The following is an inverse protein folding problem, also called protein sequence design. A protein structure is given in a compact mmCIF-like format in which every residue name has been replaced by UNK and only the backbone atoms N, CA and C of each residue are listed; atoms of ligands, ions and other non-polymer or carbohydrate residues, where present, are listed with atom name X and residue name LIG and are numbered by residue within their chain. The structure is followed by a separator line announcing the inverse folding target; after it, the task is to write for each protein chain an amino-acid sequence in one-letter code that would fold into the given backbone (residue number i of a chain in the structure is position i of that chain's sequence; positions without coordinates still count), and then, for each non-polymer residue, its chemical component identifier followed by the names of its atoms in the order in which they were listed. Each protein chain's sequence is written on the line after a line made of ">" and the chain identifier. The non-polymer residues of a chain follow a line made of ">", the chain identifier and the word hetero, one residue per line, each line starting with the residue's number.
data_IF_706589104612
#
_entry.id   IF_706589104612
#
_cell.length_a   1.000
_cell.length_b   1.000
_cell.length_c   1.000
_cell.angle_alpha   90.00
_cell.angle_beta   90.00
_cell.angle_gamma   90.00
#
_symmetry.space_group_name_H-M   'P 1'
#
loop_
_entity.id
_entity.type
_entity.pdbx_description
1 polymer ?
#
# COMPACT_ATOMS: atom_id res chain seq x y z
N UNK A 1 8.37 20.28 -30.69
CA UNK A 1 7.23 21.27 -30.90
C UNK A 1 6.72 21.54 -31.19
N UNK A 2 6.35 20.55 -32.12
CA UNK A 2 5.57 20.70 -33.49
C UNK A 2 4.33 19.56 -32.76
N UNK A 3 5.06 18.56 -32.30
CA UNK A 3 3.41 17.53 -31.75
C UNK A 3 2.96 18.10 -30.36
N UNK A 4 3.35 18.78 -29.57
CA UNK A 4 2.36 19.52 -28.84
C UNK A 4 1.84 20.73 -29.06
N UNK A 5 2.06 21.63 -29.98
CA UNK A 5 1.53 22.37 -30.85
C UNK A 5 0.36 21.90 -31.97
N UNK A 6 0.56 20.51 -32.03
CA UNK A 6 -0.82 19.73 -32.78
C UNK A 6 -1.69 19.30 -32.18
N UNK A 7 -1.43 18.88 -30.74
CA UNK A 7 -2.10 18.53 -29.71
C UNK A 7 -3.40 19.54 -28.88
N UNK A 8 -2.38 20.78 -28.64
CA UNK A 8 -2.69 21.73 -28.18
C UNK A 8 -4.15 22.78 -28.94
N UNK A 9 -3.91 22.39 -30.55
CA UNK A 9 -4.75 22.55 -31.72
C UNK A 9 -5.77 21.75 -31.71
N UNK A 10 -5.79 20.83 -31.56
CA UNK A 10 -6.78 19.80 -31.13
C UNK A 10 -7.52 19.88 -30.43
N UNK A 11 -7.02 20.41 -28.93
CA UNK A 11 -7.62 20.59 -28.06
C UNK A 11 -8.96 21.80 -28.01
N UNK A 12 -8.37 23.07 -28.20
CA UNK A 12 -8.91 23.91 -28.56
C UNK A 12 -10.03 23.92 -29.82
N UNK A 13 -9.89 23.29 -30.92
CA UNK A 13 -11.36 22.10 -31.84
C UNK A 13 -12.20 21.65 -31.09
N UNK A 14 -11.22 21.03 -29.82
CA UNK A 14 -12.59 19.71 -29.06
C UNK A 14 -13.69 20.87 -27.85
N UNK A 15 -12.60 21.71 -27.75
CA UNK A 15 -12.91 22.68 -26.31
C UNK A 15 -14.29 23.38 -27.80
N UNK A 16 -14.28 24.08 -28.81
CA UNK A 16 -15.21 24.46 -29.59
C UNK A 16 -16.26 24.06 -29.46
N UNK A 17 -15.97 22.09 -30.44
CA UNK A 17 -16.90 21.63 -30.54
C UNK A 17 -18.18 20.74 -29.69
N UNK A 18 -17.37 21.48 -27.94
CA UNK A 18 -18.32 21.28 -26.74
C UNK A 18 -19.63 22.45 -26.42
N UNK A 19 -18.32 23.60 -26.66
CA UNK A 19 -18.99 25.27 -26.49
C UNK A 19 -20.23 25.10 -27.61
N UNK A 20 -20.38 24.60 -28.45
CA UNK A 20 -21.12 24.63 -29.73
C UNK A 20 -22.11 23.64 -30.32
N UNK A 21 -22.10 22.64 -29.48
CA UNK A 21 -22.62 21.47 -29.65
C UNK A 21 -23.33 20.69 -28.99
N UNK A 22 -24.64 20.49 -29.05
CA UNK A 22 -25.50 19.73 -28.20
C UNK A 22 -25.40 18.30 -27.55
N UNK A 23 -24.30 18.24 -28.16
CA UNK A 23 -23.87 16.47 -28.32
C UNK A 23 -22.48 16.32 -27.57
N UNK A 24 -22.71 15.27 -26.32
CA UNK A 24 -21.61 14.82 -25.21
C UNK A 24 -21.04 14.14 -26.11
N UNK A 25 -19.81 14.24 -26.03
CA UNK A 25 -18.46 14.15 -26.39
C UNK A 25 -18.04 13.30 -25.01
N UNK A 26 -17.92 12.18 -25.39
CA UNK A 26 -17.43 10.86 -24.49
C UNK A 26 -15.76 10.62 -25.34
N UNK A 27 -14.59 11.24 -24.54
CA UNK A 27 -13.19 10.39 -25.58
C UNK A 27 -12.58 9.82 -23.93
N UNK A 28 -12.41 8.45 -24.38
CA UNK A 28 -11.77 7.73 -23.55
C UNK A 28 -10.14 7.40 -24.51
N UNK A 29 -9.22 8.13 -23.90
CA UNK A 29 -7.90 7.99 -24.62
C UNK A 29 -6.85 7.14 -23.56
N UNK A 30 -6.09 6.77 -24.25
CA UNK A 30 -5.59 5.36 -23.42
C UNK A 30 -4.11 5.85 -23.35
N UNK A 31 -3.65 6.76 -24.59
CA UNK A 31 -2.67 6.88 -24.56
C UNK A 31 -1.20 7.20 -23.24
N UNK A 32 -0.78 6.60 -23.12
CA UNK A 32 0.51 7.01 -21.69
C UNK A 32 0.74 8.46 -21.75
N UNK A 33 1.04 8.61 -20.61
CA UNK A 33 1.45 10.79 -20.42
C UNK A 33 3.26 10.14 -20.61
N UNK A 34 3.73 10.49 -21.15
CA UNK A 34 4.87 10.26 -21.77
C UNK A 34 5.63 11.28 -20.80
N UNK A 35 6.78 10.99 -20.33
CA UNK A 35 7.23 12.35 -19.43
C UNK A 35 6.02 12.46 -18.23
N UNK A 36 5.42 11.91 -17.18
CA UNK A 36 5.00 12.02 -16.22
C UNK A 36 6.10 12.98 -15.11
N UNK A 37 7.49 12.26 -15.10
CA UNK A 37 8.49 12.89 -14.14
C UNK A 37 8.39 14.68 -14.33
N UNK A 38 8.47 14.94 -15.70
CA UNK A 38 8.81 16.48 -16.24
C UNK A 38 7.43 17.14 -15.87
N UNK A 39 6.47 16.81 -15.27
CA UNK A 39 5.13 17.69 -15.07
C UNK A 39 5.57 18.09 -13.51
N UNK A 40 5.01 19.28 -13.42
CA UNK A 40 5.07 19.48 -12.01
C UNK A 40 4.23 19.30 -11.14
N UNK A 41 4.24 18.38 -9.84
CA UNK A 41 3.04 18.46 -8.83
C UNK A 41 3.52 19.23 -7.72
N UNK A 42 1.63 19.59 -7.23
CA UNK A 42 1.58 19.84 -6.32
C UNK A 42 1.39 19.05 -4.96
N UNK A 43 2.53 18.83 -4.41
CA UNK A 43 1.84 17.34 -3.51
C UNK A 43 0.71 17.92 -2.85
N UNK A 44 0.22 16.49 -2.79
CA UNK A 44 -1.09 16.92 -1.22
C UNK A 44 -1.09 16.14 -0.41
N UNK A 45 -0.08 15.77 -0.22
CA UNK A 45 0.63 15.02 0.93
C UNK A 45 1.57 15.93 1.99
N UNK A 46 1.82 15.44 3.11
CA UNK A 46 2.53 16.25 4.21
C UNK A 46 4.31 16.61 3.17
N UNK A 47 5.19 17.21 3.35
CA UNK A 47 6.43 17.70 2.55
C UNK A 47 7.67 16.68 3.10
N UNK A 48 7.27 16.04 3.93
CA UNK A 48 8.39 15.14 4.22
C UNK A 48 7.76 13.19 3.62
N UNK A 49 6.90 13.06 3.08
CA UNK A 49 6.21 11.96 2.93
C UNK A 49 5.36 11.93 1.46
N UNK A 50 6.09 11.06 -0.19
CA UNK A 50 5.32 11.39 -1.16
C UNK A 50 4.74 9.89 -1.69
N UNK A 51 3.98 10.29 -2.62
CA UNK A 51 3.46 8.51 -2.95
C UNK A 51 3.86 8.43 -4.57
N UNK A 52 4.75 8.03 -4.73
CA UNK A 52 5.34 7.51 -6.22
C UNK A 52 4.31 6.34 -6.88
N UNK A 53 3.91 7.02 -7.87
CA UNK A 53 3.35 5.93 -9.03
C UNK A 53 4.54 5.38 -9.84
N UNK A 54 4.49 4.07 -9.55
CA UNK A 54 5.69 3.23 -10.41
C UNK A 54 5.54 2.76 -11.60
N UNK A 55 3.68 2.29 -11.97
CA UNK A 55 3.17 2.52 -12.70
C UNK A 55 2.23 2.07 -12.63
N UNK A 56 1.26 2.22 -14.50
CA UNK A 56 -0.28 2.27 -14.21
C UNK A 56 -1.00 1.26 -14.91
N UNK A 57 -2.15 0.81 -14.62
CA UNK A 57 -2.77 -0.03 -15.20
C UNK A 57 -2.87 -1.31 -15.10
N UNK A 58 -3.26 -2.69 -14.85
CA UNK A 58 -3.21 -4.27 -14.34
C UNK A 58 -3.25 -5.36 -15.53
N UNK A 59 -2.65 -6.55 -15.52
CA UNK A 59 -2.62 -7.05 -16.29
C UNK A 59 -3.04 -8.79 -15.53
N UNK A 60 -3.51 -8.44 -14.20
CA UNK A 60 -4.48 -9.66 -13.69
C UNK A 60 -6.12 -9.62 -14.35
N UNK A 61 -6.58 -10.50 -13.62
CA UNK A 61 -7.90 -10.45 -14.20
C UNK A 61 -8.73 -10.71 -13.02
N UNK A 62 -8.63 -10.29 -12.33
CA UNK A 62 -9.57 -10.54 -10.92
C UNK A 62 -10.95 -10.45 -11.48
N UNK A 63 -12.07 -11.48 -11.37
CA UNK A 63 -13.35 -10.95 -12.03
C UNK A 63 -14.00 -10.39 -11.27
N UNK A 64 -13.47 -9.62 -9.98
CA UNK A 64 -14.38 -8.47 -9.54
C UNK A 64 -13.74 -7.05 -9.51
N UNK A 65 -12.59 -7.26 -10.55
CA UNK A 65 -11.85 -6.32 -10.79
C UNK A 65 -12.39 -4.99 -12.07
N UNK A 66 -12.62 -3.76 -11.51
CA UNK A 66 -12.78 -2.92 -12.81
C UNK A 66 -11.46 -1.67 -13.34
N UNK A 67 -10.39 -1.92 -12.90
CA UNK A 67 -9.27 -1.12 -12.87
C UNK A 67 -8.81 -2.17 -14.40
N UNK A 68 -8.53 -3.04 -14.62
CA UNK A 68 -7.92 -3.17 -16.53
C UNK A 68 -9.11 -2.56 -17.15
N UNK A 69 -10.34 -2.54 -16.57
CA UNK A 69 -11.47 -1.60 -17.88
C UNK A 69 -11.39 -0.05 -17.74
N UNK A 70 -11.20 0.51 -17.12
CA UNK A 70 -10.64 1.73 -16.43
C UNK A 70 -9.05 2.76 -16.57
N UNK A 71 -8.19 1.43 -16.45
CA UNK A 71 -6.36 1.80 -16.46
C UNK A 71 -5.92 1.38 -17.64
N UNK A 72 -6.40 0.28 -18.28
CA UNK A 72 -6.23 -0.58 -19.73
C UNK A 72 -5.01 -1.44 -18.62
N UNK A 73 -4.15 -2.32 -19.20
CA UNK A 73 -3.15 -3.26 -18.98
C UNK A 73 -2.10 -2.41 -18.17
N UNK A 74 -1.50 -3.16 -17.12
CA UNK A 74 -0.18 -2.44 -16.93
C UNK A 74 1.14 -1.78 -17.66
N UNK A 75 1.60 -1.06 -17.02
CA UNK A 75 2.20 -0.02 -18.26
C UNK A 75 3.23 0.59 -16.93
N UNK A 76 4.65 -0.03 -17.10
CA UNK A 76 5.63 0.49 -16.13
C UNK A 76 6.28 1.86 -16.49
N UNK A 77 6.65 2.51 -15.40
CA UNK A 77 7.84 3.72 -16.16
C UNK A 77 8.85 3.35 -15.74
N UNK A 78 9.85 3.78 -16.77
CA UNK A 78 11.47 3.52 -16.40
C UNK A 78 12.10 3.46 -15.26
N UNK A 79 13.20 2.86 -15.06
CA UNK A 79 13.69 3.25 -13.51
C UNK A 79 14.29 4.58 -13.53
N UNK A 80 15.60 5.10 -14.54
CA UNK A 80 15.33 6.25 -14.73
C UNK A 80 14.28 7.28 -14.57
N UNK A 81 13.34 7.29 -14.81
CA UNK A 81 11.78 8.33 -14.48
C UNK A 81 11.60 8.07 -13.44
N UNK A 82 11.68 6.93 -13.07
CA UNK A 82 11.35 6.88 -10.77
C UNK A 82 12.37 7.90 -10.40
N UNK A 83 13.51 7.38 -10.74
CA UNK A 83 14.73 7.81 -10.13
C UNK A 83 14.61 9.23 -10.02
N UNK A 84 14.69 10.08 -10.91
CA UNK A 84 14.61 11.11 -11.88
C UNK A 84 13.40 12.37 -10.54
N UNK A 85 12.35 11.30 -10.68
CA UNK A 85 11.48 12.31 -9.72
C UNK A 85 11.47 12.13 -7.91
N UNK A 86 12.41 10.74 -7.73
CA UNK A 86 12.49 10.33 -6.46
C UNK A 86 13.41 11.85 -5.46
N UNK A 87 14.83 11.45 -6.49
CA UNK A 87 16.09 12.81 -6.38
C UNK A 87 15.29 14.24 -6.19
N UNK A 88 14.27 14.38 -7.44
CA UNK A 88 13.96 15.89 -6.97
C UNK A 88 13.34 16.04 -5.75
N UNK A 89 11.94 15.25 -5.36
CA UNK A 89 11.59 15.38 -4.23
C UNK A 89 12.31 15.12 -2.93
N UNK A 90 13.19 14.35 -3.03
CA UNK A 90 13.80 14.73 -2.29
C UNK A 90 15.14 15.88 -1.97
N UNK A 91 15.27 16.18 -2.54
CA UNK A 91 16.49 17.67 -2.77
C UNK A 91 15.25 18.78 -2.63
N UNK A 92 13.69 18.44 -2.37
CA UNK A 92 12.79 19.15 -1.75
C UNK A 92 12.32 19.02 -0.47
N UNK A 93 13.19 18.09 0.15
CA UNK A 93 12.68 17.77 1.26
C UNK A 93 12.08 16.59 2.11
N UNK A 94 11.56 15.51 0.69
CA UNK A 94 10.87 14.99 0.89
C UNK A 94 11.65 13.33 1.56
N UNK A 95 11.46 12.75 2.55
CA UNK A 95 12.27 11.56 3.44
C UNK A 95 12.01 10.24 3.46
N UNK A 96 10.39 10.23 3.17
CA UNK A 96 9.40 8.97 2.98
C UNK A 96 9.13 8.76 1.82
N UNK A 97 9.15 7.61 1.37
CA UNK A 97 8.54 7.37 -0.53
C UNK A 97 7.84 6.26 -0.88
N UNK A 98 6.39 6.27 -0.94
CA UNK A 98 5.71 5.04 -0.83
C UNK A 98 4.87 4.69 -2.33
N UNK A 99 5.58 3.50 -2.51
CA UNK A 99 5.57 3.31 -3.89
C UNK A 99 4.46 2.22 -4.53
N UNK A 100 3.99 3.20 -5.38
CA UNK A 100 2.62 2.80 -5.83
C UNK A 100 2.32 2.15 -7.25
N UNK A 101 1.36 1.16 -7.23
CA UNK A 101 1.00 0.97 -8.44
C UNK A 101 -0.18 -0.50 -8.29
N UNK A 102 -1.06 -0.58 -9.25
CA UNK A 102 -2.31 -1.04 -8.82
C UNK A 102 -1.49 -3.08 -8.42
N UNK A 103 -0.32 -3.47 -9.17
CA UNK A 103 0.30 -4.81 -8.86
C UNK A 103 1.92 -4.26 -8.89
N UNK A 104 2.30 -3.94 -8.04
CA UNK A 104 3.69 -3.41 -7.44
C UNK A 104 4.47 -4.54 -7.92
N UNK A 105 4.40 -5.70 -7.33
CA UNK A 105 5.33 -6.91 -7.62
C UNK A 105 5.40 -7.15 -9.27
N UNK A 106 4.36 -6.41 -10.16
CA UNK A 106 4.77 -7.18 -11.56
C UNK A 106 5.30 -6.20 -12.00
N UNK A 107 6.18 -4.87 -11.24
CA UNK A 107 6.65 -3.74 -12.20
C UNK A 107 7.75 -4.38 -13.06
N UNK A 108 8.19 -3.76 -14.20
CA UNK A 108 9.20 -3.97 -15.32
C UNK A 108 9.02 -5.23 -15.84
N UNK A 109 7.88 -5.78 -15.91
CA UNK A 109 7.83 -7.33 -16.46
C UNK A 109 7.16 -6.95 -17.99
N UNK A 110 6.37 -5.84 -17.52
CA UNK A 110 5.85 -5.47 -19.21
C UNK A 110 6.70 -4.86 -20.13
N UNK A 111 8.33 -4.42 -19.57
CA UNK A 111 8.74 -3.78 -20.28
C UNK A 111 9.81 -5.04 -21.47
N UNK A 112 9.77 -5.72 -20.77
CA UNK A 112 10.66 -7.28 -21.51
C UNK A 112 12.26 -6.69 -21.65
N UNK A 113 12.34 -5.75 -20.54
CA UNK A 113 14.08 -5.46 -20.94
C UNK A 113 14.86 -5.77 -19.71
N UNK A 114 14.10 -6.81 -18.66
CA UNK A 114 15.09 -7.42 -17.41
C UNK A 114 14.71 -6.83 -16.30
N UNK A 115 13.90 -5.21 -16.72
CA UNK A 115 13.36 -4.43 -15.42
C UNK A 115 12.60 -5.02 -14.27
N UNK A 116 12.85 -4.95 -13.23
CA UNK A 116 11.87 -5.90 -12.14
C UNK A 116 12.05 -4.57 -10.52
N UNK A 117 11.00 -4.84 -10.00
CA UNK A 117 11.17 -3.99 -8.79
C UNK A 117 11.90 -4.03 -8.36
N UNK A 118 13.09 -5.01 -7.66
CA UNK A 118 14.34 -5.31 -7.04
C UNK A 118 15.06 -4.68 -7.40
N UNK A 119 15.42 -4.32 -8.95
CA UNK A 119 16.22 -3.45 -9.52
C UNK A 119 16.04 -2.16 -9.45
N UNK A 120 15.23 -1.66 -8.87
CA UNK A 120 14.12 -0.21 -9.02
C UNK A 120 14.36 0.09 -7.33
N UNK A 121 14.64 -0.66 -7.18
CA UNK A 121 15.36 -0.09 -5.55
C UNK A 121 16.46 -0.19 -5.02
N UNK A 122 16.94 -1.05 -6.15
CA UNK A 122 18.45 -1.20 -5.71
C UNK A 122 19.49 0.39 -6.35
N UNK A 123 18.47 1.10 -7.35
CA UNK A 123 19.03 2.80 -7.60
C UNK A 123 18.26 3.61 -7.05
N UNK A 124 16.87 3.44 -5.96
CA UNK A 124 16.55 4.32 -4.94
C UNK A 124 17.12 4.42 -3.56
N UNK A 125 17.88 3.36 -3.30
CA UNK A 125 18.45 2.93 -2.02
C UNK A 125 19.96 4.12 -2.11
N UNK A 126 20.15 3.78 -3.37
CA UNK A 126 21.40 5.03 -3.35
C UNK A 126 21.25 6.42 -3.55
N UNK A 127 19.92 6.95 -3.14
CA UNK A 127 19.28 8.32 -2.80
C UNK A 127 20.09 9.10 -1.45
N UNK A 128 21.11 9.98 -1.26
CA UNK A 128 21.08 9.97 0.35
C UNK A 128 20.37 10.29 1.08
N UNK A 129 19.14 11.74 0.37
CA UNK A 129 18.41 12.08 1.80
C UNK A 129 17.19 11.05 1.68
N UNK A 130 17.21 10.54 0.97
CA UNK A 130 15.84 9.12 1.02
C UNK A 130 16.25 8.20 2.58
N UNK A 131 15.06 7.95 3.26
CA UNK A 131 15.41 7.72 4.53
C UNK A 131 14.36 6.38 4.37
N UNK A 132 13.03 6.48 4.18
CA UNK A 132 12.18 5.25 4.33
C UNK A 132 11.04 5.36 3.08
N UNK A 133 11.32 3.98 1.93
CA UNK A 133 11.04 3.18 0.55
C UNK A 133 9.99 2.30 1.76
N UNK A 134 8.93 2.59 1.10
CA UNK A 134 7.34 1.80 1.56
C UNK A 134 7.15 1.21 0.00
N UNK A 135 6.80 -0.02 0.12
CA UNK A 135 6.15 -1.04 -0.65
C UNK A 135 4.22 -1.28 -0.37
N UNK A 136 3.91 -1.50 -1.79
CA UNK A 136 2.16 -0.93 -1.57
C UNK A 136 1.90 -1.67 -2.58
N UNK A 137 0.54 -2.94 -2.31
CA UNK A 137 -0.19 -3.55 -3.68
C UNK A 137 0.96 -4.56 -4.21
N UNK A 138 1.77 -5.33 -3.43
CA UNK A 138 2.52 -6.65 -3.72
C UNK A 138 1.31 -7.42 -3.99
N UNK A 139 1.65 -8.62 -5.29
CA UNK A 139 0.95 -9.54 -5.34
C UNK A 139 2.03 -10.75 -5.28
N UNK A 140 1.14 -11.99 -4.74
CA UNK A 140 2.06 -13.02 -4.21
C UNK A 140 2.68 -14.24 -4.98
N UNK A 141 1.74 -14.44 -6.58
CA UNK A 141 2.77 -15.09 -7.04
C UNK A 141 3.92 -14.47 -7.72
N UNK A 142 4.19 -12.94 -7.90
CA UNK A 142 5.39 -11.99 -8.40
C UNK A 142 6.27 -11.95 -7.22
N UNK A 143 6.22 -12.76 -5.85
CA UNK A 143 7.18 -11.87 -4.65
C UNK A 143 8.08 -13.07 -4.74
N UNK A 144 9.11 -12.65 -5.23
CA UNK A 144 10.48 -13.42 -5.82
C UNK A 144 11.24 -13.44 -4.64
N UNK A 145 12.34 -14.34 -4.48
CA UNK A 145 14.14 -14.55 -3.73
C UNK A 145 14.29 -12.90 -3.57
N UNK A 146 14.46 -12.30 -5.00
CA UNK A 146 15.16 -11.26 -5.07
C UNK A 146 14.56 -9.87 -4.25
N UNK A 147 13.38 -9.82 -4.46
CA UNK A 147 12.81 -9.02 -3.55
C UNK A 147 12.90 -9.15 -1.96
N UNK A 148 12.22 -10.21 -1.79
CA UNK A 148 12.86 -10.32 -0.43
C UNK A 148 14.20 -10.12 0.36
N UNK A 149 15.27 -10.33 -0.35
CA UNK A 149 16.65 -10.31 -0.59
C UNK A 149 16.55 -8.67 -0.20
N UNK A 150 16.27 -8.12 -1.15
CA UNK A 150 16.49 -6.37 -1.15
C UNK A 150 15.73 -5.92 0.30
N UNK A 151 14.32 -6.27 0.55
CA UNK A 151 13.47 -5.75 1.73
C UNK A 151 14.42 -6.18 2.74
N UNK A 152 14.95 -7.28 2.88
CA UNK A 152 15.89 -7.79 4.25
C UNK A 152 17.29 -6.82 4.56
N UNK A 153 17.91 -6.52 3.61
CA UNK A 153 19.29 -6.25 3.46
C UNK A 153 19.72 -4.42 3.44
N UNK A 154 18.31 -3.82 2.99
CA UNK A 154 18.01 -2.53 2.62
C UNK A 154 17.95 -1.02 3.95
N UNK A 155 19.00 -0.84 5.15
CA UNK A 155 18.06 -0.16 5.81
C UNK A 155 16.67 0.84 5.69
N UNK A 156 16.81 1.60 4.18
CA UNK A 156 15.95 2.43 3.66
C UNK A 156 14.38 1.76 3.36
N UNK A 157 14.50 0.32 3.37
CA UNK A 157 13.53 0.18 2.90
C UNK A 157 12.72 -0.61 3.96
N UNK A 158 11.43 -0.02 4.18
CA UNK A 158 10.63 -0.56 5.78
C UNK A 158 10.31 -1.69 5.65
N UNK A 159 10.67 -2.58 6.16
CA UNK A 159 10.43 -4.21 6.68
C UNK A 159 8.69 -4.69 6.86
N UNK A 160 8.04 -4.23 5.66
CA UNK A 160 6.81 -3.82 5.64
C UNK A 160 6.37 -4.23 4.57
N UNK A 161 5.42 -5.35 4.37
CA UNK A 161 4.50 -5.46 2.87
C UNK A 161 3.22 -5.23 3.25
N UNK A 162 2.69 -5.03 1.90
CA UNK A 162 1.16 -5.00 1.35
C UNK A 162 0.95 -5.80 0.53
N UNK A 163 0.50 -6.81 1.11
CA UNK A 163 -0.18 -8.02 -0.11
C UNK A 163 -1.55 -8.59 0.51
N UNK A 164 -2.13 -7.85 -0.32
CA UNK A 164 -3.77 -8.19 -0.40
C UNK A 164 -4.12 -9.74 -1.24
N UNK A 165 -4.27 -10.53 -0.08
CA UNK A 165 -4.46 -11.68 -0.37
C UNK A 165 -6.06 -12.26 -0.98
N UNK A 166 -7.11 -11.30 -1.00
CA UNK A 166 -8.61 -11.23 -0.78
C UNK A 166 -9.16 -12.48 -0.54
N UNK A 167 -8.93 -13.73 -0.09
CA UNK A 167 -9.01 -14.92 0.47
C UNK A 167 -8.13 -15.83 0.70
N UNK A 168 -8.56 -16.71 1.27
CA UNK A 168 -7.48 -18.38 1.13
C UNK A 168 -8.15 -19.78 1.15
N UNK A 169 -9.43 -19.90 0.78
CA UNK A 169 -10.27 -20.94 0.66
C UNK A 169 -9.71 -20.74 -1.19
N UNK A 170 -9.36 -22.03 -1.78
CA UNK A 170 -9.01 -22.12 -3.14
C UNK A 170 -10.38 -22.23 -4.02
N UNK A 171 -11.52 -22.18 -3.51
CA UNK A 171 -12.91 -22.47 -4.41
C UNK A 171 -13.12 -20.99 -4.98
N UNK A 172 -13.02 -20.50 -3.63
CA UNK A 172 -13.16 -18.84 -3.93
C UNK A 172 -11.87 -17.96 -4.28
N UNK A 173 -10.77 -18.02 -4.39
CA UNK A 173 -9.71 -17.88 -5.24
C UNK A 173 -9.76 -18.14 -6.10
N UNK A 174 -10.00 -19.56 -7.00
CA UNK A 174 -10.49 -19.55 -8.66
C UNK A 174 -11.67 -18.86 -8.94
N UNK A 175 -12.53 -19.03 -8.32
CA UNK A 175 -14.04 -18.09 -8.55
C UNK A 175 -13.31 -16.23 -8.66
N UNK A 176 -12.60 -15.97 -8.02
CA UNK A 176 -12.12 -14.41 -8.45
C UNK A 176 -10.80 -14.14 -9.01
N UNK A 177 -10.51 -15.55 -10.03
CA UNK A 177 -9.76 -15.72 -11.16
C UNK A 177 -8.23 -15.43 -10.66
N UNK A 178 -7.50 -15.71 -9.04
CA UNK A 178 -6.50 -15.51 -8.64
C UNK A 178 -5.42 -16.53 -9.12
N UNK A 179 -4.27 -16.07 -9.19
CA UNK A 179 -3.30 -17.10 -10.08
C UNK A 179 -2.55 -17.90 -8.35
N UNK A 180 -2.90 -17.28 -7.52
CA UNK A 180 -2.42 -18.02 -6.28
C UNK A 180 -3.43 -19.23 -5.42
N UNK A 181 -2.98 -19.77 -4.75
CA UNK A 181 -3.38 -21.43 -4.12
C UNK A 181 -3.53 -20.75 -2.48
N UNK A 182 -4.08 -21.75 -1.77
CA UNK A 182 -3.91 -21.55 -0.17
C UNK A 182 -2.43 -21.93 0.23
N UNK A 183 -1.99 -22.90 -0.56
CA UNK A 183 -0.38 -23.70 -0.86
C UNK A 183 0.34 -22.58 -0.74
N UNK A 184 0.44 -21.74 -1.64
CA UNK A 184 1.13 -20.96 -2.74
C UNK A 184 1.34 -19.94 -1.36
N UNK A 185 0.15 -19.41 -1.40
CA UNK A 185 0.49 -18.12 -0.12
C UNK A 185 0.52 -18.35 1.31
N UNK A 186 0.14 -19.47 1.94
CA UNK A 186 0.84 -20.39 2.88
C UNK A 186 2.06 -20.54 3.29
N UNK A 187 2.87 -21.09 1.66
CA UNK A 187 4.48 -21.29 1.75
C UNK A 187 5.21 -19.80 1.80
N UNK A 188 4.57 -18.62 0.96
CA UNK A 188 5.14 -17.24 0.75
C UNK A 188 5.14 -16.69 2.34
N UNK A 189 3.66 -17.01 3.10
CA UNK A 189 3.74 -16.44 4.23
C UNK A 189 4.69 -16.81 5.57
N UNK A 190 4.98 -18.01 5.43
CA UNK A 190 5.47 -18.58 6.26
C UNK A 190 7.34 -18.81 5.92
N UNK A 191 7.59 -17.96 4.87
CA UNK A 191 8.71 -17.44 4.18
C UNK A 191 9.27 -16.36 4.75
N UNK A 192 8.38 -15.24 4.83
CA UNK A 192 7.95 -13.96 5.22
C UNK A 192 8.46 -14.10 6.68
N UNK A 193 7.36 -14.97 7.67
CA UNK A 193 7.67 -15.03 9.00
C UNK A 193 8.83 -15.49 9.37
N UNK A 194 9.91 -15.84 8.17
CA UNK A 194 11.38 -16.95 9.00
C UNK A 194 12.45 -16.02 8.29
N UNK A 195 11.89 -14.71 8.64
CA UNK A 195 13.21 -13.67 8.21
C UNK A 195 13.35 -12.93 9.13
N UNK A 196 14.86 -12.54 9.20
CA UNK A 196 15.34 -11.58 9.80
C UNK A 196 15.93 -10.37 9.04
N UNK A 197 15.49 -9.33 9.67
CA UNK A 197 15.30 -9.10 10.70
C UNK A 197 13.10 -9.40 10.42
N UNK A 198 12.59 -9.10 11.33
CA UNK A 198 10.98 -9.39 11.20
C UNK A 198 10.48 -8.53 10.16
N UNK A 199 9.64 -9.01 9.18
CA UNK A 199 8.96 -8.29 8.24
C UNK A 199 7.78 -8.09 8.36
N UNK A 200 7.02 -7.03 8.78
CA UNK A 200 5.53 -6.89 9.06
C UNK A 200 4.72 -6.88 8.05
N UNK A 201 4.07 -8.04 7.93
CA UNK A 201 2.52 -8.34 6.53
C UNK A 201 1.02 -7.34 7.70
N UNK A 202 0.72 -6.66 6.34
CA UNK A 202 -0.31 -6.07 5.52
C UNK A 202 -1.08 -6.70 4.89
N UNK A 203 -2.36 -7.27 5.45
CA UNK A 203 -3.30 -7.84 4.20
C UNK A 203 -4.29 -7.04 4.17
N UNK A 204 -5.36 -7.18 2.74
CA UNK A 204 -6.61 -7.05 2.42
C UNK A 204 -7.33 -8.39 2.49
N UNK A 205 -8.73 -8.50 3.14
CA UNK A 205 -9.72 -9.94 2.88
C UNK A 205 -10.98 -9.15 2.14
N UNK A 206 -11.24 -9.80 1.53
CA UNK A 206 -12.62 -9.65 0.72
C UNK A 206 -13.85 -10.63 1.66
N UNK A 207 -15.08 -10.59 2.09
CA UNK A 207 -16.13 -11.48 2.28
C UNK A 207 -17.23 -11.05 1.69
N UNK A 208 -18.07 -12.70 1.24
CA UNK A 208 -19.02 -12.55 0.75
C UNK A 208 -19.17 -12.17 -1.23
N UNK A 209 -18.09 -12.99 -1.43
CA UNK A 209 -17.81 -13.13 -2.85
C UNK A 209 -18.60 -14.30 -3.19
N UNK A 210 -19.33 -14.11 -4.50
CA UNK A 210 -20.47 -14.89 -4.63
C UNK A 210 -19.70 -16.28 -4.67
N UNK A 211 -20.48 -17.28 -4.35
CA UNK A 211 -20.09 -18.74 -4.27
C UNK A 211 -19.50 -19.14 -2.90
N UNK A 212 -19.17 -17.78 -2.32
CA UNK A 212 -18.69 -17.83 -0.94
C UNK A 212 -19.34 -19.06 0.08
N UNK A 213 -19.23 -20.27 0.86
CA UNK A 213 -19.73 -20.96 1.61
C UNK A 213 -19.19 -20.45 2.88
N UNK A 214 -20.36 -21.09 3.80
CA UNK A 214 -19.71 -20.83 5.08
C UNK A 214 -18.36 -21.77 5.48
N UNK A 215 -18.40 -22.88 5.36
CA UNK A 215 -16.97 -23.62 5.21
C UNK A 215 -15.84 -22.90 4.77
N UNK A 216 -15.91 -22.03 3.64
CA UNK A 216 -15.11 -20.95 2.85
C UNK A 216 -14.62 -19.98 4.03
N UNK A 217 -15.82 -19.40 4.89
CA UNK A 217 -15.41 -17.92 5.24
C UNK A 217 -14.80 -18.59 7.13
N UNK A 218 -15.39 -20.33 7.32
CA UNK A 218 -14.54 -20.50 8.36
C UNK A 218 -13.37 -20.72 8.36
N UNK A 219 -12.97 -21.68 7.64
CA UNK A 219 -11.78 -21.64 7.00
C UNK A 219 -10.74 -20.16 6.61
N UNK A 220 -11.25 -19.00 5.91
CA UNK A 220 -10.57 -17.50 5.76
C UNK A 220 -9.96 -17.34 7.65
N UNK A 221 -10.83 -17.75 8.18
CA UNK A 221 -11.35 -17.04 9.71
C UNK A 221 -10.37 -18.19 10.99
N UNK A 222 -10.29 -18.97 10.61
CA UNK A 222 -9.06 -20.20 11.14
C UNK A 222 -7.64 -19.67 10.65
N UNK A 223 -7.35 -19.27 9.76
CA UNK A 223 -6.32 -18.93 8.87
C UNK A 223 -5.94 -17.91 9.37
N UNK A 224 -6.83 -16.31 9.55
CA UNK A 224 -6.58 -15.29 9.75
C UNK A 224 -5.54 -15.57 11.40
N UNK A 225 -6.64 -16.49 12.37
CA UNK A 225 -6.08 -16.61 13.85
C UNK A 225 -4.78 -17.64 13.55
N UNK A 226 -4.34 -18.16 12.68
CA UNK A 226 -2.55 -18.78 12.96
C UNK A 226 -2.05 -18.21 11.97
N UNK A 227 -1.99 -17.05 11.02
CA UNK A 227 -1.18 -16.29 10.55
C UNK A 227 -0.32 -15.30 11.40
N UNK A 228 -1.50 -14.87 11.91
CA UNK A 228 -1.78 -13.42 12.58
C UNK A 228 -1.05 -12.36 12.12
N UNK A 229 -1.62 -11.78 11.74
CA UNK A 229 -1.67 -10.68 10.49
C UNK A 229 -0.99 -9.53 11.26
N UNK A 230 -0.34 -8.90 10.86
CA UNK A 230 0.32 -7.35 12.09
C UNK A 230 -0.87 -6.35 11.53
N UNK A 231 -1.25 -5.76 10.57
CA UNK A 231 -2.21 -5.62 10.11
C UNK A 231 -3.09 -5.91 8.87
N UNK A 232 -4.71 -6.08 9.18
CA UNK A 232 -5.38 -6.53 8.54
C UNK A 232 -6.46 -5.60 7.52
N UNK A 233 -7.12 -4.81 6.66
CA UNK A 233 -8.03 -4.60 5.98
C UNK A 233 -9.20 -5.74 5.60
N UNK A 234 -10.73 -5.28 5.81
CA UNK A 234 -11.65 -6.18 5.21
C UNK A 234 -12.19 -5.51 5.10
N UNK A 235 -13.13 -5.95 3.73
CA UNK A 235 -14.08 -5.25 3.12
C UNK A 235 -15.37 -6.39 2.83
N UNK A 236 -16.63 -6.02 2.43
CA UNK A 236 -17.72 -6.85 1.76
C UNK A 236 -17.61 -6.63 0.11
N UNK A 237 -17.72 -7.94 -0.17
CA UNK A 237 -17.87 -7.90 -1.78
C UNK A 237 -18.81 -7.15 -2.06
N UNK A 238 -19.18 -6.09 -3.33
CA UNK A 238 -19.80 -5.03 -3.33
C UNK A 238 -19.81 -5.55 -5.44
N UNK A 239 -20.85 -5.70 -6.32
CA UNK A 239 -20.85 -6.12 -7.51
C UNK A 239 -21.17 -4.61 -7.99
N UNK A 240 -20.09 -4.71 -9.25
CA UNK A 240 -19.37 -3.99 -9.78
C UNK A 240 -19.83 -3.83 -11.28
N UNK A 241 -20.69 -3.06 -12.23
CA UNK A 241 -21.39 -3.54 -13.25
C UNK A 241 -20.59 -3.73 -14.33
N UNK A 242 -20.32 -4.74 -15.08
CA UNK A 242 -19.25 -5.14 -16.04
C UNK A 242 -18.60 -5.99 -15.60
N UNK A 243 -18.16 -6.04 -14.38
CA UNK A 243 -17.16 -6.90 -13.89
C UNK A 243 -17.67 -8.47 -14.03
N UNK A 244 -16.92 -9.89 -14.06
CA UNK A 244 -17.82 -11.03 -14.46
C UNK A 244 -18.42 -11.53 -12.76
N UNK A 245 -17.92 -11.03 -11.58
CA UNK A 245 -18.21 -11.37 -10.44
C UNK A 245 -19.39 -10.86 -10.38
N UNK A 246 -19.92 -9.97 -11.03
CA UNK A 246 -21.64 -8.71 -10.76
C UNK A 246 -22.34 -9.77 -11.65
N UNK A 247 -21.99 -10.92 -12.15
CA UNK A 247 -23.04 -12.07 -13.38
C UNK A 247 -23.52 -13.32 -12.78
N UNK A 248 -22.33 -13.52 -11.08
CA UNK A 248 -22.28 -14.70 -10.84
C UNK A 248 -23.68 -15.16 -10.34
N UNK A 249 -24.44 -16.14 -10.06
CA UNK A 249 -25.74 -16.12 -9.88
C UNK A 249 -26.06 -16.89 -8.09
N UNK A 250 -25.03 -16.89 -7.52
CA UNK A 250 -24.32 -17.42 -5.88
C UNK A 250 -24.03 -16.02 -5.54
N UNK A 251 -24.77 -15.16 -5.52
CA UNK A 251 -24.44 -13.57 -4.43
C UNK A 251 -24.96 -13.83 -3.20
N UNK A 252 -23.99 -13.83 -2.38
CA UNK A 252 -24.28 -13.78 -0.58
C UNK A 252 -24.96 -12.33 -0.72
N UNK A 253 -26.51 -12.48 0.71
CA UNK A 253 -26.88 -11.45 0.63
C UNK A 253 -26.14 -10.57 1.74
N UNK A 254 -26.24 -9.35 1.86
CA UNK A 254 -25.51 -8.16 2.45
C UNK A 254 -25.68 -8.42 3.85
N UNK A 255 -26.58 -9.38 4.55
CA UNK A 255 -26.82 -9.45 5.96
C UNK A 255 -25.06 -10.54 6.14
N UNK A 256 -25.15 -11.26 5.51
CA UNK A 256 -24.42 -12.53 5.97
C UNK A 256 -22.84 -11.55 5.20
N UNK A 257 -22.62 -11.03 4.38
CA UNK A 257 -21.81 -10.20 4.10
C UNK A 257 -21.21 -9.36 5.63
N UNK A 258 -22.04 -8.51 6.03
CA UNK A 258 -21.81 -7.45 7.20
C UNK A 258 -21.58 -8.54 8.44
N UNK A 259 -22.26 -9.50 8.81
CA UNK A 259 -22.05 -10.72 9.66
C UNK A 259 -20.41 -11.07 9.84
N UNK A 260 -20.07 -11.72 8.40
CA UNK A 260 -18.84 -12.06 8.23
C UNK A 260 -17.51 -10.90 8.09
N UNK A 261 -17.85 -9.82 7.89
CA UNK A 261 -17.03 -8.68 8.24
C UNK A 261 -16.83 -8.38 9.71
N UNK A 262 -18.01 -8.19 10.54
CA UNK A 262 -17.48 -8.24 11.67
C UNK A 262 -17.06 -8.82 12.15
N UNK A 263 -16.95 -10.49 12.17
CA UNK A 263 -16.67 -11.82 12.73
C UNK A 263 -14.82 -11.33 12.49
N UNK A 264 -14.76 -11.07 11.43
CA UNK A 264 -13.18 -11.63 10.93
C UNK A 264 -13.02 -9.92 11.31
N UNK A 265 -13.36 -8.81 11.75
CA UNK A 265 -12.64 -7.45 11.88
C UNK A 265 -12.60 -7.73 13.67
N UNK A 266 -13.32 -8.29 14.12
CA UNK A 266 -13.13 -8.59 15.58
C UNK A 266 -12.16 -9.73 15.81
N UNK A 267 -12.44 -10.73 15.23
CA UNK A 267 -10.61 -11.38 15.40
C UNK A 267 -9.47 -11.00 14.96
N UNK A 268 -9.46 -10.26 13.97
CA UNK A 268 -8.01 -9.35 13.26
C UNK A 268 -7.98 -8.20 15.06
N UNK A 269 -8.85 -7.34 15.27
CA UNK A 269 -8.50 -6.44 16.17
C UNK A 269 -7.93 -7.22 17.81
N UNK A 270 -8.27 -8.44 17.72
CA UNK A 270 -7.41 -9.30 19.32
C UNK A 270 -6.05 -9.73 18.76
N UNK A 271 -5.87 -10.24 17.42
CA UNK A 271 -4.66 -10.26 17.03
C UNK A 271 -3.91 -8.78 16.79
N UNK A 272 -4.40 -7.97 16.90
CA UNK A 272 -3.57 -6.88 16.57
C UNK A 272 -3.13 -5.94 17.91
N UNK A 273 -4.23 -6.35 18.76
CA UNK A 273 -3.89 -6.19 20.12
C UNK A 273 -2.71 -6.88 20.84
N UNK A 274 -2.64 -8.04 20.30
CA UNK A 274 -1.60 -9.28 21.03
C UNK A 274 -0.23 -8.80 20.57
N UNK A 275 -0.10 -8.03 19.01
CA UNK A 275 1.16 -8.05 18.49
C UNK A 275 1.66 -6.60 18.65
N UNK A 276 0.36 -5.41 19.23
CA UNK A 276 1.08 -4.58 19.99
C UNK A 276 1.79 -4.49 20.94
N UNK A 277 0.88 -5.05 21.53
CA UNK A 277 1.55 -5.63 22.78
C UNK A 277 2.66 -6.19 23.42
N UNK A 278 2.89 -6.99 22.15
CA UNK A 278 4.55 -7.94 21.80
C UNK A 278 6.10 -6.82 21.68
N UNK A 279 5.15 -5.89 21.13
CA UNK A 279 6.49 -4.40 20.79
C UNK A 279 6.65 -3.86 22.04
N UNK A 280 5.90 -4.48 23.66
CA UNK A 280 6.37 -3.30 24.30
C UNK A 280 7.73 -3.41 24.58
N UNK A 281 8.43 -2.57 25.10
CA UNK A 281 9.75 -2.81 25.33
C UNK A 281 10.45 -2.43 23.93
N UNK A 282 10.51 -2.23 22.88
CA UNK A 282 11.16 -2.32 21.32
C UNK A 282 11.35 -0.75 21.69
N UNK A 283 12.48 -0.85 21.44
CA UNK A 283 13.08 0.67 20.91
C UNK A 283 12.50 0.55 19.24
N UNK A 284 12.18 1.83 18.56
CA UNK A 284 11.76 2.08 17.35
C UNK A 284 12.13 3.70 16.65
N UNK A 285 11.98 3.61 15.59
CA UNK A 285 12.65 5.31 14.62
C UNK A 285 11.03 5.47 14.22
N UNK A 286 10.27 6.82 14.64
CA UNK A 286 9.47 7.04 14.20
C UNK A 286 9.61 8.30 13.75
N UNK A 287 8.86 8.65 12.40
CA UNK A 287 7.72 9.59 11.93
C UNK A 287 7.26 10.40 12.11
N UNK A 288 7.27 11.47 13.20
CA UNK A 288 6.21 12.66 13.40
C UNK A 288 5.37 13.51 12.21
N UNK A 289 3.87 12.92 12.45
CA UNK A 289 3.05 13.65 11.52
C UNK A 289 2.37 15.11 12.26
N UNK A 290 2.21 14.74 13.12
CA UNK A 290 1.23 16.22 13.76
C UNK A 290 1.84 16.10 15.35
N UNK A 291 1.03 17.18 15.70
CA UNK A 291 1.50 17.74 17.29
C UNK A 291 0.48 17.76 17.77
N UNK A 292 -0.53 16.99 18.38
CA UNK A 292 -1.35 17.32 19.48
C UNK A 292 -2.01 17.80 20.31
N UNK A 293 -2.83 19.08 21.01
CA UNK A 293 -3.27 19.39 22.28
C UNK A 293 -4.39 19.24 23.06
N UNK A 294 -3.59 18.41 23.79
CA UNK A 294 -5.51 18.26 24.56
C UNK A 294 -6.00 19.18 25.54
N UNK A 295 -5.85 20.64 24.97
CA UNK A 295 -6.88 21.21 25.19
C UNK A 295 -6.40 21.84 27.03
N UNK A 296 -5.37 21.02 27.48
CA UNK A 296 -5.55 21.01 28.70
C UNK A 296 -3.66 21.94 28.70
N UNK A 297 -3.01 22.16 27.53
CA UNK A 297 -1.54 22.41 28.09
C UNK A 297 -1.00 21.04 27.32
N UNK A 298 -1.36 19.75 27.81
CA UNK A 298 -0.16 18.75 27.11
C UNK A 298 -0.11 18.50 26.01
N UNK A 299 1.23 18.35 25.70
CA UNK A 299 1.14 17.78 23.99
C UNK A 299 2.11 16.69 23.95
N UNK A 300 1.18 15.69 22.66
CA UNK A 300 1.65 14.57 22.50
C UNK A 300 2.02 14.71 20.95
N UNK A 301 2.86 14.38 20.47
CA UNK A 301 3.43 14.01 18.86
C UNK A 301 2.52 12.71 18.46
N UNK A 302 1.78 12.60 17.38
CA UNK A 302 1.65 11.64 16.89
C UNK A 302 2.61 11.19 15.34
N UNK A 303 2.30 10.18 15.22
CA UNK A 303 2.96 9.70 14.17
C UNK A 303 3.37 8.17 13.79
N UNK A 304 4.39 7.71 13.22
CA UNK A 304 4.24 6.48 12.43
C UNK A 304 5.93 5.77 12.35
N UNK A 305 5.88 4.67 13.36
CA UNK A 305 7.11 3.61 13.18
C UNK A 305 7.20 3.01 11.24
N UNK A 306 8.37 2.67 10.86
CA UNK A 306 8.75 1.87 9.79
C UNK A 306 7.80 1.19 9.18
N UNK A 307 7.06 0.09 10.08
CA UNK A 307 6.66 -0.95 9.96
C UNK A 307 5.06 -0.46 9.93
N UNK A 308 4.65 0.68 9.92
CA UNK A 308 2.99 1.15 9.55
C UNK A 308 2.82 2.24 8.53
N UNK A 309 1.91 1.89 8.01
CA UNK A 309 1.76 2.81 6.80
C UNK A 309 0.60 3.93 6.56
N UNK A 310 1.18 5.23 5.92
CA UNK A 310 0.33 6.29 6.07
C UNK A 310 -1.46 5.93 5.62
N UNK A 311 -2.11 6.30 6.70
CA UNK A 311 -3.76 6.60 6.71
C UNK A 311 -4.23 5.19 6.74
N UNK A 312 -3.55 3.97 6.96
CA UNK A 312 -4.11 3.02 6.72
C UNK A 312 -4.00 1.97 7.90
N UNK A 313 -2.33 2.16 8.90
CA UNK A 313 -2.28 1.62 9.78
C UNK A 313 -2.61 2.67 10.85
N UNK A 314 -2.11 2.01 12.24
CA UNK A 314 -2.22 2.78 13.39
C UNK A 314 -1.05 3.89 13.44
N UNK A 315 -1.25 4.35 14.89
CA UNK A 315 0.10 5.40 14.75
C UNK A 315 0.56 4.96 16.18
N UNK A 316 1.98 6.07 16.44
CA UNK A 316 2.72 6.17 17.35
C UNK A 316 2.00 7.27 18.30
N UNK A 317 1.88 7.31 19.47
CA UNK A 317 1.81 8.57 19.83
C UNK A 317 3.07 8.81 21.19
N UNK A 318 3.56 9.94 21.40
CA UNK A 318 4.57 10.62 21.59
C UNK A 318 4.18 11.19 23.12
N UNK A 319 4.01 10.80 24.50
CA UNK A 319 4.07 11.74 25.47
C UNK A 319 5.18 12.96 25.67
N UNK A 320 5.13 14.09 25.69
CA UNK A 320 5.99 15.05 25.98
C UNK A 320 6.91 15.27 24.63
N UNK A 321 6.12 15.75 23.52
CA UNK A 321 7.05 15.37 22.62
C UNK A 321 8.60 16.69 23.00
N UNK A 322 8.74 17.70 23.58
CA UNK A 322 9.37 18.48 23.53
C UNK A 322 9.92 19.32 22.45
N UNK A 323 10.39 19.43 21.34
CA UNK A 323 10.81 20.25 20.33
C UNK A 323 10.72 19.36 19.48
N UNK A 324 9.99 18.85 19.48
CA UNK A 324 9.99 17.71 18.25
C UNK A 324 9.17 18.13 17.12
N UNK A 325 9.01 18.25 15.41
CA UNK A 325 8.06 19.03 14.76
C UNK A 325 7.48 17.99 14.08
N UNK A 326 6.29 17.84 12.90
CA UNK A 326 6.54 17.12 11.51
C UNK A 326 7.00 16.96 10.80
N UNK A 327 7.54 15.98 10.44
CA UNK A 327 8.78 15.46 9.16
C UNK A 327 10.15 15.21 10.32
N UNK A 328 10.12 15.46 11.59
CA UNK A 328 11.09 15.00 12.63
C UNK A 328 10.98 13.41 12.66
N UNK A 329 12.30 12.69 12.24
CA UNK A 329 12.40 11.26 13.31
C UNK A 329 13.43 11.09 14.13
N UNK A 330 12.32 10.62 15.00
CA UNK A 330 12.72 10.45 16.08
C UNK A 330 12.65 9.02 17.06
N UNK A 331 13.89 8.76 17.74
CA UNK A 331 14.04 7.49 18.61
C UNK A 331 12.78 7.60 19.66
N UNK A 332 12.10 5.96 20.04
CA UNK A 332 11.39 5.96 20.79
C UNK A 332 11.40 4.62 21.50
N UNK A 333 10.88 4.60 22.51
CA UNK A 333 10.73 3.39 23.12
C UNK A 333 9.01 2.86 23.56
N UNK A 334 8.67 2.00 23.12
CA UNK A 334 7.10 1.35 23.45
C UNK A 334 6.80 0.98 24.67
N UNK A 335 5.94 1.86 24.87
CA UNK A 335 5.75 1.45 26.47
C UNK A 335 4.38 0.82 26.63
N UNK A 336 3.32 1.17 25.68
CA UNK A 336 1.97 0.34 25.66
C UNK A 336 1.44 0.01 23.92
N UNK A 337 0.62 -0.56 24.42
CA UNK A 337 0.27 -1.33 22.92
C UNK A 337 -1.76 -1.48 22.97
N UNK A 338 -2.29 -0.91 22.06
CA UNK A 338 -3.89 -1.28 21.66
C UNK A 338 -3.97 -2.03 20.05
N UNK A 339 -5.52 -2.07 20.32
CA UNK A 339 -5.52 -2.97 18.90
C UNK A 339 -5.21 -2.16 17.60
N UNK A 340 -5.15 -0.79 17.65
CA UNK A 340 -4.10 -0.30 16.51
C UNK A 340 -3.62 0.95 16.86
N UNK A 341 -3.21 1.41 18.00
CA UNK A 341 -2.09 2.44 18.29
C UNK A 341 -0.94 2.03 19.53
N UNK A 342 0.27 2.44 19.19
CA UNK A 342 0.97 2.52 20.20
C UNK A 342 1.31 3.18 20.64
N UNK A 343 1.88 3.47 22.39
CA UNK A 343 2.47 4.57 23.05
C UNK A 343 3.70 4.34 23.61
N UNK A 344 4.51 5.77 23.33
CA UNK A 344 6.39 5.39 23.28
C UNK A 344 6.43 6.48 24.27
N UNK A 345 7.76 6.52 24.83
CA UNK A 345 8.46 7.99 25.02
C UNK A 345 9.60 7.99 24.46
N UNK A 346 10.09 8.86 24.33
CA UNK A 346 11.41 9.94 23.28
C UNK A 346 12.23 9.35 24.13
N UNK A 347 13.34 8.66 23.21
CA UNK A 347 14.62 8.15 23.55
C UNK A 347 15.42 9.72 24.01
N UNK A 348 15.48 10.18 24.96
CA UNK A 348 16.62 11.07 24.86
C UNK A 348 17.95 10.94 24.96
N UNK A 349 18.84 10.81 23.83
CA UNK A 349 20.02 10.76 24.30
C UNK A 349 20.85 11.74 24.82
N UNK A 350 20.93 11.75 26.33
CA UNK A 350 21.64 12.60 27.31
C UNK A 350 23.19 13.00 26.49
N UNK A 351 23.03 14.16 25.92
CA UNK A 351 24.61 14.70 25.70
C UNK A 351 25.56 15.17 26.92
N UNK A 352 25.78 13.89 27.46
CA UNK A 352 26.88 14.19 28.17
C UNK A 352 27.45 15.64 27.88
N UNK A 353 27.46 15.55 29.46
CA UNK A 353 27.80 17.69 29.48
C UNK A 353 30.05 17.35 29.28
#
# INVERSE_FOLDING_TARGET
>A
LHKAIRRQRQMCIRDRSYIHGNKKIYRFDTAPCEHEELIPRQPLTPPYSAYIKIAEGCSNGCTFCYIPYVRGAMRSRSIPSVVHEVKRLSSEGVREFNLIAQDSSFYGRDLNDGTTLARLLKELVKIDNVKWIRLFYLYPTYFDDELLEIITKEEKICKYVDIPLQHISDSVLRRMHRRDSSQSIKKLLKKLRNTTPYITIRTTLMVGFPGETEADFKELLTFIKAVKFDNMGAFTYSAQDGTPAARMVDQVTEEIKENRYHELMAAQAEISEENNRNLIGVDTEVLVEELLDDGCGNLQAKGRASFQAPEVDGNVYIDHPGDLRPGDFVKAHIIDGYAYDLIAERITTDRGI
#
